data_IF_092666102197
#
_entry.id   IF_092666102197
#
_cell.length_a   1.000
_cell.length_b   1.000
_cell.length_c   1.000
_cell.angle_alpha   90.00
_cell.angle_beta   90.00
_cell.angle_gamma   90.00
#
_symmetry.space_group_name_H-M   'P 1'
#
loop_
_entity.id
_entity.type
_entity.pdbx_description
1 polymer ?
#
# COMPACT_ATOMS: atom_id res chain seq x y z
N UNK A 1 -23.65 0.23 -21.67
CA UNK A 1 -23.13 -1.56 -21.22
C UNK A 1 -22.27 -0.55 -20.29
N UNK A 2 -22.43 -1.73 -19.43
CA UNK A 2 -21.43 -1.23 -18.25
C UNK A 2 -20.16 -2.49 -18.40
N UNK A 3 -18.96 -1.73 -18.41
CA UNK A 3 -17.65 -2.01 -19.00
C UNK A 3 -17.30 -3.35 -17.93
N UNK A 4 -17.68 -4.70 -17.89
CA UNK A 4 -16.97 -5.43 -17.43
C UNK A 4 -15.62 -5.44 -16.50
N UNK A 5 -14.45 -4.87 -16.99
CA UNK A 5 -13.36 -4.60 -16.50
C UNK A 5 -13.60 -3.30 -15.76
N UNK A 6 -13.92 -2.52 -15.66
CA UNK A 6 -14.38 -1.19 -14.83
C UNK A 6 -14.92 -2.11 -13.97
N UNK A 7 -15.85 -2.13 -14.27
CA UNK A 7 -16.97 -3.15 -12.45
C UNK A 7 -16.40 -3.86 -11.99
N UNK A 8 -14.78 -4.88 -12.35
CA UNK A 8 -14.03 -5.84 -11.81
C UNK A 8 -12.60 -4.59 -11.19
N UNK A 9 -12.49 -3.57 -11.96
CA UNK A 9 -11.26 -3.14 -11.20
C UNK A 9 -12.05 -2.13 -10.12
N UNK A 10 -13.12 -1.59 -10.00
CA UNK A 10 -13.86 -1.14 -8.45
C UNK A 10 -14.08 -2.06 -7.84
N UNK A 11 -14.33 -3.03 -8.01
CA UNK A 11 -14.82 -4.34 -6.83
C UNK A 11 -13.89 -4.76 -6.48
N UNK A 12 -12.43 -4.93 -7.01
CA UNK A 12 -10.55 -4.93 -6.37
C UNK A 12 -10.76 -3.66 -5.37
N UNK A 13 -11.19 -2.73 -5.71
CA UNK A 13 -10.37 -1.20 -4.99
C UNK A 13 -11.23 -1.39 -3.94
N UNK A 14 -12.86 -1.35 -4.10
CA UNK A 14 -13.64 -1.38 -2.57
C UNK A 14 -13.38 -2.71 -1.37
N UNK A 15 -12.95 -3.61 -2.50
CA UNK A 15 -12.30 -4.54 -1.03
C UNK A 15 -11.28 -4.09 -0.44
N UNK A 16 -10.26 -3.95 -1.45
CA UNK A 16 -8.72 -3.39 -0.98
C UNK A 16 -8.79 -2.69 0.20
N UNK A 17 -9.75 -1.20 -0.03
CA UNK A 17 -10.03 -0.01 0.89
C UNK A 17 -10.46 -0.82 1.96
N UNK A 18 -11.57 -1.53 2.14
CA UNK A 18 -12.14 -1.98 3.00
C UNK A 18 -11.69 -3.22 4.11
N UNK A 19 -10.32 -3.89 3.59
CA UNK A 19 -9.91 -4.73 4.25
C UNK A 19 -8.60 -3.91 4.92
N UNK A 20 -8.06 -2.66 4.35
CA UNK A 20 -6.97 -1.77 5.04
C UNK A 20 -8.09 -0.78 6.43
N UNK A 21 -9.17 -0.39 6.05
CA UNK A 21 -9.99 0.37 7.05
C UNK A 21 -10.41 -0.91 7.73
N UNK A 22 -11.16 -2.07 7.99
CA UNK A 22 -11.15 -2.87 8.91
C UNK A 22 -10.06 -2.87 9.69
N UNK A 23 -8.79 -3.46 9.15
CA UNK A 23 -7.96 -3.56 10.33
C UNK A 23 -7.24 -2.57 10.90
N UNK A 24 -7.05 -1.20 10.02
CA UNK A 24 -7.37 -0.04 11.03
C UNK A 24 -8.02 0.19 12.14
N UNK A 25 -9.44 -0.47 12.30
CA UNK A 25 -10.38 0.37 12.84
C UNK A 25 -10.54 -0.84 13.87
N UNK A 26 -10.00 -2.34 13.59
CA UNK A 26 -10.02 -3.70 14.55
C UNK A 26 -8.56 -3.17 15.66
N UNK A 27 -7.46 -2.45 14.99
CA UNK A 27 -6.34 -2.06 16.28
C UNK A 27 -6.60 -1.36 16.77
N UNK A 28 -7.49 0.05 16.72
CA UNK A 28 -8.41 1.01 17.43
C UNK A 28 -9.09 0.38 18.33
N UNK A 29 -10.03 0.02 18.07
CA UNK A 29 -11.18 -0.61 18.77
C UNK A 29 -10.85 -1.94 19.89
N UNK A 30 -9.87 -2.25 19.39
CA UNK A 30 -9.23 -3.55 20.76
C UNK A 30 -8.37 -2.84 21.40
N UNK A 31 -7.84 -1.82 21.40
CA UNK A 31 -7.04 -0.86 22.28
C UNK A 31 -5.43 -1.39 21.76
N UNK A 32 -5.23 -1.88 20.82
CA UNK A 32 -3.73 -2.17 20.42
C UNK A 32 -3.29 -1.60 19.34
N UNK A 33 -3.53 -0.09 19.77
CA UNK A 33 -3.37 1.00 18.39
C UNK A 33 -1.71 0.82 18.72
N UNK A 34 -0.86 0.94 19.68
CA UNK A 34 0.37 1.00 20.01
C UNK A 34 1.55 -0.41 18.60
N UNK A 35 0.63 -1.37 18.46
CA UNK A 35 1.36 -2.29 17.15
C UNK A 35 1.12 -1.88 16.44
N UNK A 36 0.53 -0.73 15.70
CA UNK A 36 0.59 0.15 14.59
C UNK A 36 2.08 1.46 14.28
N UNK A 37 3.14 0.73 14.48
CA UNK A 37 4.36 1.68 15.25
C UNK A 37 4.98 2.08 13.94
N UNK A 38 4.57 3.37 13.39
CA UNK A 38 5.58 3.72 12.06
C UNK A 38 6.73 4.19 12.53
N UNK A 39 7.26 4.87 13.75
CA UNK A 39 8.95 5.32 14.24
C UNK A 39 9.58 3.85 14.05
N UNK A 40 9.09 2.57 14.58
CA UNK A 40 9.60 1.66 15.06
C UNK A 40 9.85 0.72 13.21
N UNK A 41 8.66 0.79 12.49
CA UNK A 41 8.93 0.10 11.31
C UNK A 41 10.59 1.24 10.34
N UNK A 42 10.19 2.54 10.35
CA UNK A 42 11.25 3.08 9.43
C UNK A 42 12.79 3.43 10.41
N UNK A 43 12.75 2.57 11.47
CA UNK A 43 14.02 2.53 12.31
C UNK A 43 14.34 1.13 12.10
N UNK A 44 13.86 0.45 11.99
CA UNK A 44 14.28 -0.99 11.64
C UNK A 44 14.28 -1.64 10.20
N UNK A 45 13.75 -1.04 9.10
CA UNK A 45 14.20 -1.25 8.04
C UNK A 45 14.93 -0.42 7.35
N UNK A 46 16.35 -1.74 7.04
CA UNK A 46 17.49 -1.26 6.88
C UNK A 46 17.67 0.02 5.88
N UNK A 47 17.95 1.26 5.69
CA UNK A 47 18.57 1.95 4.79
C UNK A 47 18.25 1.40 3.41
N UNK A 48 19.74 0.74 3.00
CA UNK A 48 19.61 0.51 1.86
C UNK A 48 18.80 -0.40 1.42
N UNK A 49 17.38 -1.29 1.85
CA UNK A 49 16.57 -1.56 1.51
C UNK A 49 15.73 -0.27 0.46
N UNK A 50 15.30 0.78 1.39
CA UNK A 50 14.84 2.44 0.85
C UNK A 50 15.81 2.57 -0.81
N UNK A 51 16.87 3.07 -0.57
CA UNK A 51 17.44 3.32 -1.77
C UNK A 51 17.88 2.03 -2.81
N UNK A 52 17.71 1.10 -2.87
CA UNK A 52 17.29 0.14 -3.49
C UNK A 52 15.96 0.14 -4.33
N UNK A 53 15.00 0.69 -3.22
CA UNK A 53 13.00 0.36 -4.02
C UNK A 53 13.75 2.00 -4.88
N UNK A 54 13.75 2.81 -4.48
CA UNK A 54 13.91 4.12 -5.27
C UNK A 54 14.80 4.09 -6.52
N UNK A 55 16.07 3.45 -6.66
CA UNK A 55 16.79 3.19 -7.87
C UNK A 55 15.86 2.31 -8.72
N UNK A 56 15.54 1.11 -8.47
CA UNK A 56 14.76 0.54 -9.21
C UNK A 56 13.85 0.98 -9.79
N UNK A 57 12.87 1.73 -9.17
CA UNK A 57 11.37 2.56 -9.18
C UNK A 57 11.74 3.53 -10.23
N UNK A 58 12.67 4.42 -10.16
CA UNK A 58 13.46 5.41 -11.04
C UNK A 58 13.36 4.87 -12.22
N UNK A 59 14.30 3.86 -12.51
CA UNK A 59 14.45 3.57 -13.93
C UNK A 59 13.52 2.70 -14.37
N UNK A 60 12.47 2.15 -13.58
CA UNK A 60 11.40 1.05 -14.36
C UNK A 60 10.23 2.23 -14.58
N UNK A 61 9.47 3.18 -13.71
CA UNK A 61 8.69 3.83 -13.93
C UNK A 61 9.12 4.80 -15.12
N UNK A 62 10.27 5.18 -15.37
CA UNK A 62 10.96 6.35 -16.45
C UNK A 62 10.61 5.39 -18.33
N UNK A 63 10.93 4.08 -17.92
CA UNK A 63 10.55 3.38 -19.26
C UNK A 63 9.30 2.73 -19.87
N UNK A 64 8.45 2.84 -18.51
CA UNK A 64 6.79 3.00 -18.77
C UNK A 64 6.37 3.66 -18.86
N UNK A 65 6.47 4.85 -18.63
CA UNK A 65 5.93 6.60 -18.80
C UNK A 65 6.51 7.06 -20.08
N UNK A 66 7.63 6.41 -20.64
CA UNK A 66 8.13 7.13 -22.37
C UNK A 66 7.17 6.09 -23.33
N UNK A 67 6.70 4.94 -22.71
CA UNK A 67 5.85 3.85 -24.03
C UNK A 67 4.45 4.60 -23.94
#
# INVERSE_FOLDING_TARGET
>A
MSNPALNTFYSLSTIGISLLLIMGFYYMFTGQGDRFDIAWFLTETPPHMWAGIGIAASLSLSVIGAG
#
